data_IF_091177991063
#
_entry.id   IF_091177991063
#
_cell.length_a   1.000
_cell.length_b   1.000
_cell.length_c   1.000
_cell.angle_alpha   90.00
_cell.angle_beta   90.00
_cell.angle_gamma   90.00
#
_symmetry.space_group_name_H-M   'P 1'
#
loop_
_entity.id
_entity.type
_entity.pdbx_description
1 polymer ?
#
# COMPACT_ATOMS: atom_id res chain seq x y z
N UNK A 1 -0.47 19.32 -5.94
CA UNK A 1 0.03 18.10 -5.76
C UNK A 1 -0.39 17.32 -5.80
N UNK A 2 -0.59 16.25 -6.45
CA UNK A 2 -1.84 15.24 -6.71
C UNK A 2 -0.88 13.92 -5.63
N UNK A 3 -1.91 13.64 -4.71
CA UNK A 3 -1.97 12.70 -3.51
C UNK A 3 -3.24 11.75 -4.07
N UNK A 4 -2.78 10.49 -3.38
CA UNK A 4 -4.51 9.51 -3.71
C UNK A 4 -4.26 9.03 -2.29
N UNK A 5 -5.74 8.91 -1.45
CA UNK A 5 -5.66 8.32 -0.24
C UNK A 5 -6.33 6.85 -0.91
N UNK A 6 -6.08 6.19 -0.16
CA UNK A 6 -6.66 4.82 -0.22
C UNK A 6 -6.92 4.27 1.91
N UNK A 7 -7.43 3.10 1.85
CA UNK A 7 -8.38 2.39 2.74
C UNK A 7 -7.91 1.16 2.41
N UNK A 8 -6.77 0.75 2.82
CA UNK A 8 -6.19 -0.84 3.11
C UNK A 8 -7.14 -1.40 4.16
N UNK A 9 -7.00 -2.63 3.69
CA UNK A 9 -7.73 -3.76 4.56
C UNK A 9 -7.30 -5.17 4.04
N UNK A 10 -6.65 -5.69 5.62
CA UNK A 10 -6.41 -7.39 4.83
C UNK A 10 -7.41 -8.22 6.33
N UNK A 11 -6.96 -9.26 6.28
CA UNK A 11 -7.61 -10.13 7.50
C UNK A 11 -7.71 -9.21 9.02
N UNK A 12 -6.66 -8.82 9.58
CA UNK A 12 -6.15 -8.22 10.55
C UNK A 12 -6.15 -6.83 10.87
N UNK A 13 -6.16 -5.67 9.56
CA UNK A 13 -5.72 -4.52 9.55
C UNK A 13 -6.22 -3.31 9.03
N UNK A 14 -7.23 -2.21 9.43
CA UNK A 14 -7.59 -1.38 8.25
C UNK A 14 -7.19 -0.37 8.87
N UNK A 15 -6.44 0.32 7.63
CA UNK A 15 -5.85 2.00 7.92
C UNK A 15 -5.64 2.74 6.26
N UNK A 16 -5.63 4.09 6.82
CA UNK A 16 -5.40 4.57 5.77
C UNK A 16 -3.78 4.90 4.91
N UNK A 17 -3.50 4.86 3.70
CA UNK A 17 -2.46 4.81 3.00
C UNK A 17 -2.50 6.07 2.01
N UNK A 18 -1.55 6.51 2.44
CA UNK A 18 -1.45 7.99 0.77
C UNK A 18 -0.30 7.67 0.19
N UNK A 19 -1.10 7.58 -1.28
CA UNK A 19 0.06 7.42 -2.68
C UNK A 19 0.24 9.32 -2.84
N UNK A 20 1.79 9.57 -2.63
CA UNK A 20 2.39 10.87 -2.75
C UNK A 20 3.15 10.59 -4.59
N UNK A 21 3.28 11.77 -4.73
CA UNK A 21 3.84 12.05 -5.83
C UNK A 21 5.70 11.33 -5.46
N UNK A 22 6.50 10.69 -6.75
CA UNK A 22 7.83 10.98 -6.18
C UNK A 22 8.36 9.23 -5.67
N UNK A 23 7.40 8.45 -5.60
CA UNK A 23 7.50 7.18 -4.87
C UNK A 23 7.52 7.06 -3.32
N UNK A 24 6.50 8.32 -2.75
CA UNK A 24 6.72 8.57 -1.14
C UNK A 24 5.28 7.94 -0.63
N UNK A 25 5.22 6.61 -0.18
CA UNK A 25 4.46 6.43 1.16
C UNK A 25 4.05 6.90 2.24
N UNK A 26 2.54 7.31 2.53
CA UNK A 26 2.48 7.52 4.36
C UNK A 26 1.50 6.30 4.73
N UNK A 27 1.06 5.81 5.70
CA UNK A 27 0.49 5.01 6.40
C UNK A 27 -0.37 5.65 7.42
N UNK A 28 -1.39 5.33 8.51
CA UNK A 28 -1.69 5.75 9.31
C UNK A 28 -1.74 4.42 10.22
N UNK A 29 -0.72 2.88 9.57
CA UNK A 29 -0.94 1.99 10.27
C UNK A 29 -0.50 2.24 11.48
N UNK A 30 -0.58 1.57 12.67
CA UNK A 30 -0.12 1.68 14.03
C UNK A 30 1.33 1.17 14.39
N UNK A 31 1.60 0.31 13.45
CA UNK A 31 3.35 -0.32 13.60
C UNK A 31 4.37 0.26 12.67
N UNK A 32 3.63 1.14 11.82
CA UNK A 32 4.79 2.06 11.06
C UNK A 32 5.79 2.89 11.79
N UNK A 33 6.73 2.79 11.94
CA UNK A 33 8.12 2.81 12.84
C UNK A 33 9.09 3.74 12.11
N UNK A 34 8.91 3.71 10.54
CA UNK A 34 10.52 4.39 9.69
C UNK A 34 9.12 5.36 8.66
N UNK A 35 8.11 6.44 9.05
CA UNK A 35 7.61 7.36 8.32
C UNK A 35 8.84 7.82 7.59
N UNK A 36 9.31 7.54 5.94
CA UNK A 36 9.83 8.24 5.21
C UNK A 36 10.26 7.44 4.32
N UNK A 37 10.95 6.20 4.85
CA UNK A 37 11.89 5.20 4.02
C UNK A 37 10.47 4.18 2.94
N UNK A 38 9.24 4.48 3.53
CA UNK A 38 8.01 3.65 2.35
C UNK A 38 8.00 4.08 1.15
N UNK A 39 7.96 3.12 -0.04
CA UNK A 39 8.11 3.58 -1.52
C UNK A 39 6.66 2.80 -2.13
N UNK A 40 6.48 3.84 -2.95
CA UNK A 40 5.25 2.71 -4.22
C UNK A 40 5.53 3.63 -5.45
N UNK A 41 5.31 2.56 -6.62
CA UNK A 41 5.20 3.01 -7.76
C UNK A 41 3.91 2.11 -8.05
N UNK A 42 3.98 2.73 -9.77
CA UNK A 42 2.84 1.87 -10.70
C UNK A 42 3.59 1.78 -11.84
N UNK A 43 3.38 0.47 -12.64
CA UNK A 43 3.18 0.45 -14.13
C UNK A 43 1.90 -0.07 -14.63
N UNK A 44 1.67 0.48 -15.40
CA UNK A 44 -0.20 0.78 -15.95
C UNK A 44 -0.94 -0.16 -14.61
N UNK A 45 -1.40 -1.04 -14.81
CA UNK A 45 -2.40 -1.40 -13.56
C UNK A 45 -1.89 -2.75 -12.20
N UNK A 46 -0.52 -2.55 -12.08
CA UNK A 46 0.30 -2.95 -11.20
C UNK A 46 0.56 -1.98 -10.33
N UNK A 47 0.70 -2.52 -9.21
CA UNK A 47 1.13 -1.23 -8.23
C UNK A 47 1.91 -2.22 -7.08
N UNK A 48 3.00 -1.69 -7.20
CA UNK A 48 4.32 -2.07 -6.08
C UNK A 48 3.99 -1.21 -4.83
N UNK A 49 4.36 -1.55 -3.79
CA UNK A 49 4.68 -0.57 -2.39
C UNK A 49 5.06 -1.63 -1.21
N UNK A 50 5.71 -1.05 -0.24
CA UNK A 50 7.16 -1.44 0.59
C UNK A 50 6.70 -0.83 1.86
N UNK A 51 6.90 -1.37 2.96
CA UNK A 51 6.75 -0.55 4.01
C UNK A 51 8.42 -1.27 5.20
N UNK A 52 8.83 -0.47 5.79
CA UNK A 52 9.73 -0.26 6.69
C UNK A 52 11.04 -1.04 5.97
N UNK A 53 11.43 -0.48 4.91
CA UNK A 53 12.76 -0.20 4.17
C UNK A 53 12.60 -2.11 3.41
N UNK A 54 11.21 -2.28 2.86
CA UNK A 54 11.32 -3.52 2.49
C UNK A 54 11.12 -4.76 3.06
N UNK A 55 10.87 -4.46 4.28
CA UNK A 55 10.55 -5.99 5.31
C UNK A 55 9.38 -6.13 4.74
N UNK A 56 8.09 -5.48 4.54
CA UNK A 56 6.96 -6.16 3.87
C UNK A 56 6.65 -5.63 2.26
N UNK A 57 6.33 -6.46 1.27
CA UNK A 57 6.30 -6.09 0.22
C UNK A 57 4.76 -6.53 -0.02
N UNK A 58 4.39 -5.57 -1.30
CA UNK A 58 3.06 -5.69 -1.79
C UNK A 58 3.21 -5.53 -3.25
N UNK A 59 2.05 -6.42 -3.58
CA UNK A 59 1.73 -6.42 -5.36
C UNK A 59 0.45 -6.16 -5.34
N UNK A 60 0.22 -5.36 -6.00
CA UNK A 60 -1.51 -4.79 -6.12
C UNK A 60 -1.89 -4.98 -7.78
N UNK A 61 -3.27 -5.32 -8.32
CA UNK A 61 -3.70 -4.64 -9.30
C UNK A 61 -4.77 -4.04 -9.43
N UNK A 62 -4.95 -2.88 -9.79
CA UNK A 62 -6.09 -1.83 -10.49
C UNK A 62 -7.24 -2.76 -10.77
N UNK A 63 -7.69 -3.63 -10.28
CA UNK A 63 -9.00 -4.06 -10.74
C UNK A 63 -10.44 -3.25 -11.30
N UNK A 64 -10.57 -2.28 -10.40
CA UNK A 64 -11.43 -1.00 -11.06
C UNK A 64 -10.86 0.17 -10.59
N UNK A 65 -11.20 1.84 -10.84
CA UNK A 65 -10.60 2.89 -10.94
C UNK A 65 -10.58 3.35 -9.25
N UNK A 66 -11.02 2.84 -8.78
CA UNK A 66 -11.20 2.48 -7.24
C UNK A 66 -11.07 1.75 -6.15
N UNK A 67 -10.38 0.74 -7.17
CA UNK A 67 -10.03 -0.86 -6.06
C UNK A 67 -8.61 -1.64 -6.40
N UNK A 68 -7.95 -1.60 -5.49
CA UNK A 68 -6.66 -2.15 -5.80
C UNK A 68 -7.07 -3.72 -5.09
N UNK A 69 -6.35 -5.16 -5.44
CA UNK A 69 -6.58 -6.39 -4.71
C UNK A 69 -4.74 -6.59 -5.13
N UNK A 70 -4.43 -7.62 -4.25
CA UNK A 70 -3.04 -7.94 -4.22
C UNK A 70 -2.79 -8.38 -3.20
N UNK A 71 -1.31 -9.15 -3.06
CA UNK A 71 -0.77 -10.04 -2.00
C UNK A 71 0.20 -8.95 -1.52
N UNK A 72 0.25 -9.22 0.15
CA UNK A 72 1.77 -8.52 0.76
C UNK A 72 2.25 -10.15 0.82
N UNK A 73 3.55 -9.65 1.26
CA UNK A 73 4.53 -10.55 1.47
C UNK A 73 5.64 -10.46 2.25
N UNK A 74 6.14 -10.98 3.41
CA UNK A 74 7.42 -11.00 3.75
C UNK A 74 8.07 -12.32 4.26
N UNK A 75 9.60 -12.09 5.12
CA UNK A 75 10.17 -13.48 5.47
C UNK A 75 9.47 -14.50 5.97
N UNK A 76 7.98 -14.23 6.35
CA UNK A 76 7.35 -14.90 7.61
C UNK A 76 6.53 -15.13 7.23
N UNK A 77 5.30 -14.59 6.17
CA UNK A 77 4.04 -14.89 6.19
C UNK A 77 4.13 -13.94 4.54
N UNK A 78 2.41 -14.44 3.73
CA UNK A 78 2.03 -13.90 3.10
C UNK A 78 0.10 -13.87 3.28
N UNK A 79 -0.26 -12.61 2.84
CA UNK A 79 -1.26 -12.34 2.73
C UNK A 79 -2.33 -11.63 1.89
N UNK A 80 -3.36 -11.76 1.81
CA UNK A 80 -4.58 -10.89 0.51
C UNK A 80 -4.68 -9.31 1.24
N UNK A 81 -4.80 -8.75 0.29
CA UNK A 81 -5.41 -7.57 0.40
C UNK A 81 -6.11 -6.76 -0.02
N UNK A 82 -6.83 -5.96 0.26
CA UNK A 82 -7.47 -4.86 -0.69
C UNK A 82 -7.20 -3.41 0.05
N UNK A 83 -6.81 -2.81 -1.32
CA UNK A 83 -7.32 -1.00 -0.84
C UNK A 83 -8.65 -0.26 -2.06
N UNK A 84 -8.89 0.30 -1.41
CA UNK A 84 -10.17 1.19 -1.78
C UNK A 84 -10.37 3.04 -1.64
N UNK A 85 -10.65 3.64 -2.92
CA UNK A 85 -9.95 4.59 -2.84
C UNK A 85 -10.65 5.59 -2.07
N UNK A 86 -10.04 6.31 -0.71
CA UNK A 86 -11.02 7.29 -0.40
C UNK A 86 -11.73 8.22 -1.05
N UNK A 87 -12.90 8.76 -0.79
CA UNK A 87 -13.38 9.67 -1.60
C UNK A 87 -13.04 11.19 -0.68
#
# INVERSE_FOLDING_TARGET
MTKTSWIYTDSDWTYTIEFSKRGKLYSTHPNDKTRGNDFWEQHGNIIHFSYNDKFSLYEGRLTHKDTIRGKGYNKLMNWDFQLTRKK
#
